data_IF_479133133284
#
_entry.id   IF_479133133284
#
_cell.length_a   1.000
_cell.length_b   1.000
_cell.length_c   1.000
_cell.angle_alpha   90.00
_cell.angle_beta   90.00
_cell.angle_gamma   90.00
#
_symmetry.space_group_name_H-M   'P 1'
#
loop_
_entity.id
_entity.type
_entity.pdbx_description
1 polymer ?
#
# COMPACT_ATOMS: atom_id res chain seq x y z
N UNK A 1 -11.53 5.68 -14.41
CA UNK A 1 -11.04 5.35 -12.99
C UNK A 1 -11.10 4.28 -12.50
N UNK A 2 -9.79 3.37 -11.81
CA UNK A 2 -9.99 2.79 -11.19
C UNK A 2 -9.35 2.42 -10.06
N UNK A 3 -9.50 1.46 -9.18
CA UNK A 3 -8.39 1.25 -7.87
C UNK A 3 -8.01 0.05 -7.94
N UNK A 4 -6.71 -0.01 -7.60
CA UNK A 4 -6.41 -1.38 -7.11
C UNK A 4 -6.34 -1.29 -5.73
N UNK A 5 -6.73 -2.35 -5.15
CA UNK A 5 -6.51 -2.44 -3.70
C UNK A 5 -5.52 -3.66 -3.15
N UNK A 6 -4.74 -3.65 -1.97
CA UNK A 6 -4.01 -4.66 -1.74
C UNK A 6 -4.18 -4.58 -0.18
N UNK A 7 -4.32 -5.95 0.43
CA UNK A 7 -4.73 -6.42 1.78
C UNK A 7 -3.57 -7.12 2.52
N UNK A 8 -3.08 -6.36 3.79
CA UNK A 8 -1.56 -7.20 4.26
C UNK A 8 -1.60 -7.43 6.00
N UNK A 9 -1.56 -8.61 6.03
CA UNK A 9 -1.23 -9.13 7.28
C UNK A 9 0.01 -9.03 8.22
N UNK A 10 0.40 -8.68 8.51
CA UNK A 10 1.90 -7.69 8.85
C UNK A 10 2.35 -8.66 9.98
N UNK A 11 2.73 -9.55 10.67
CA UNK A 11 3.27 -10.01 11.45
C UNK A 11 3.83 -9.24 13.12
N UNK A 12 3.34 -9.49 14.45
CA UNK A 12 3.72 -8.83 15.33
C UNK A 12 5.24 -8.50 15.69
N UNK A 13 5.64 -7.14 15.83
CA UNK A 13 6.46 -6.58 15.82
C UNK A 13 6.83 -6.44 14.05
N UNK A 14 6.83 -6.44 13.39
CA UNK A 14 7.35 -6.23 11.94
C UNK A 14 7.03 -5.40 11.16
N UNK A 15 5.97 -4.37 12.41
CA UNK A 15 5.31 -3.52 11.42
C UNK A 15 6.17 -2.48 11.05
N UNK A 16 6.98 -1.76 11.81
CA UNK A 16 7.95 -0.64 11.58
C UNK A 16 9.00 -0.92 10.37
N UNK A 17 9.54 -2.64 10.26
CA UNK A 17 10.03 -3.02 8.82
C UNK A 17 9.48 -2.72 7.72
N UNK A 18 7.82 -3.04 7.83
CA UNK A 18 6.96 -3.01 7.03
C UNK A 18 6.94 -1.77 6.43
N UNK A 19 6.14 -0.99 7.33
CA UNK A 19 6.34 0.62 6.97
C UNK A 19 7.37 1.03 6.45
N UNK A 20 8.78 0.79 7.03
CA UNK A 20 10.15 1.37 6.42
C UNK A 20 9.83 0.88 4.99
N UNK A 21 10.13 -0.64 4.35
CA UNK A 21 10.27 -0.72 3.61
C UNK A 21 8.75 0.17 2.27
N UNK A 22 7.82 0.38 2.55
CA UNK A 22 7.20 1.32 1.82
C UNK A 22 7.42 3.00 2.17
N UNK A 23 7.98 3.38 3.17
CA UNK A 23 8.14 4.75 3.13
C UNK A 23 9.82 4.57 2.58
N UNK A 24 10.17 3.79 2.09
CA UNK A 24 12.12 4.41 1.46
C UNK A 24 11.72 3.76 0.32
N UNK A 25 10.72 3.13 -0.28
CA UNK A 25 10.73 2.72 -1.65
C UNK A 25 10.63 3.58 -3.06
N UNK A 26 11.49 3.50 -3.76
CA UNK A 26 11.35 4.34 -4.79
C UNK A 26 10.65 4.16 -6.00
N UNK A 27 9.27 4.38 -5.19
CA UNK A 27 8.16 4.48 -6.41
C UNK A 27 8.02 4.94 -7.47
N UNK A 28 8.33 4.01 -8.66
CA UNK A 28 7.88 5.06 -10.38
C UNK A 28 7.13 4.95 -10.28
N UNK A 29 6.33 4.42 -9.67
CA UNK A 29 4.86 4.62 -10.12
C UNK A 29 4.45 6.04 -10.31
N UNK A 30 5.21 7.21 -9.82
CA UNK A 30 4.98 8.79 -9.91
C UNK A 30 5.20 9.28 -11.49
N UNK A 31 6.19 8.25 -12.11
CA UNK A 31 6.55 8.43 -13.96
C UNK A 31 5.27 7.11 -14.91
N UNK A 32 4.51 6.40 -13.79
CA UNK A 32 3.89 5.36 -14.50
C UNK A 32 2.53 5.99 -15.60
N UNK A 33 2.50 6.91 -16.65
CA UNK A 33 1.14 7.43 -17.08
C UNK A 33 -0.23 6.44 -16.73
N UNK A 34 -0.94 7.40 -16.03
CA UNK A 34 -2.18 7.55 -15.54
C UNK A 34 -2.15 6.74 -14.39
N UNK A 35 -0.90 6.75 -13.37
CA UNK A 35 -0.90 6.59 -11.90
C UNK A 35 -1.39 7.89 -11.80
N UNK A 36 -2.23 8.34 -10.53
CA UNK A 36 -2.59 9.23 -9.82
C UNK A 36 -2.19 9.48 -8.18
N UNK A 37 -2.22 8.55 -7.22
CA UNK A 37 -1.80 8.13 -6.50
C UNK A 37 -2.01 6.90 -5.63
N UNK A 38 -0.92 6.93 -4.36
CA UNK A 38 -0.59 5.83 -3.50
C UNK A 38 -0.86 6.15 -2.31
N UNK A 39 -1.89 5.52 -1.61
CA UNK A 39 -2.14 5.25 0.23
C UNK A 39 -1.69 4.37 0.55
N UNK A 40 -0.86 4.16 1.79
CA UNK A 40 -0.86 2.98 2.55
C UNK A 40 -2.07 3.49 3.93
N UNK A 41 -2.37 2.59 4.75
CA UNK A 41 -3.04 2.65 5.82
C UNK A 41 -3.28 1.29 6.44
N UNK A 42 -2.57 2.04 7.75
CA UNK A 42 -2.59 0.96 8.91
C UNK A 42 -3.98 1.29 9.91
N UNK A 43 -4.73 -0.76 9.94
CA UNK A 43 -5.48 -0.70 9.93
C UNK A 43 -5.61 -1.61 11.31
N UNK A 44 -6.53 -1.89 12.36
CA UNK A 44 -6.53 -2.97 13.66
C UNK A 44 -5.44 -3.48 13.70
N UNK A 45 -5.46 -3.98 14.90
CA UNK A 45 -4.18 -4.62 15.40
C UNK A 45 -5.07 -6.20 15.83
N UNK A 46 -4.81 -7.33 15.51
CA UNK A 46 -5.52 -8.85 15.99
C UNK A 46 -4.28 -9.49 16.87
N UNK A 47 -4.52 -10.55 17.38
CA UNK A 47 -3.49 -11.35 17.70
C UNK A 47 -2.29 -11.60 17.44
N UNK A 48 -2.27 -12.22 16.10
CA UNK A 48 -1.26 -12.19 15.31
C UNK A 48 -0.67 -12.21 14.71
N UNK A 49 -1.22 -10.47 13.93
CA UNK A 49 -0.88 -9.75 13.23
C UNK A 49 -1.24 -7.82 13.32
N UNK A 50 -0.96 -7.12 12.85
CA UNK A 50 -1.90 -6.18 12.37
C UNK A 50 -1.70 -5.99 10.79
N UNK A 51 -3.33 -5.56 10.60
CA UNK A 51 -3.64 -5.66 8.87
C UNK A 51 -3.26 -4.32 8.38
N UNK A 52 -2.99 -4.33 7.48
CA UNK A 52 -2.24 -2.93 6.50
C UNK A 52 -3.70 -3.17 5.32
N UNK A 53 -3.75 -2.49 4.77
CA UNK A 53 -4.12 -1.88 3.31
C UNK A 53 -3.56 -0.78 2.53
N UNK A 54 -3.13 -1.03 1.25
CA UNK A 54 -3.01 0.03 0.29
C UNK A 54 -3.89 0.12 -0.61
N UNK A 55 -4.18 1.15 -1.33
CA UNK A 55 -5.16 1.41 -2.63
C UNK A 55 -4.39 2.56 -3.30
N UNK A 56 -3.54 2.63 -4.60
CA UNK A 56 -3.63 3.57 -5.57
C UNK A 56 -4.78 3.61 -6.90
N UNK A 57 -4.86 4.73 -7.13
CA UNK A 57 -6.30 5.37 -7.68
C UNK A 57 -5.66 5.62 -9.15
N UNK A 58 -5.99 5.03 -10.23
CA UNK A 58 -5.32 5.22 -11.77
C UNK A 58 -6.53 5.69 -12.85
N UNK A 59 -6.31 6.33 -13.94
CA UNK A 59 -7.25 6.91 -14.93
C UNK A 59 -7.89 5.95 -15.39
N UNK A 60 -7.62 4.78 -15.64
CA UNK A 60 -7.95 3.72 -16.70
C UNK A 60 -8.05 2.40 -15.94
N UNK A 61 -8.24 1.03 -15.75
CA UNK A 61 -8.21 -0.59 -15.63
C UNK A 61 -6.57 -0.53 -16.46
N UNK A 62 -6.44 -0.10 -17.68
CA UNK A 62 -5.30 -0.08 -19.21
C UNK A 62 -4.16 0.83 -18.71
N UNK A 63 -4.54 1.76 -17.59
CA UNK A 63 -2.86 2.47 -17.48
C UNK A 63 -2.54 1.59 -16.24
#
# INVERSE_FOLDING_TARGET
MFIAMNRFKVARGSEAAFEQVWTTRDTHLEAVPGFIVFHLLRGPERDDHVLYSSHSIWRSRQA
#
